data_IF_398666520337
#
_entry.id   IF_398666520337
#
_cell.length_a   1.000
_cell.length_b   1.000
_cell.length_c   1.000
_cell.angle_alpha   90.00
_cell.angle_beta   90.00
_cell.angle_gamma   90.00
#
_symmetry.space_group_name_H-M   'P 1'
#
loop_
_entity.id
_entity.type
_entity.pdbx_description
1 polymer ?
#
# COMPACT_ATOMS: atom_id res chain seq x y z
N UNK A 1 -18.52 5.18 17.18
CA UNK A 1 -17.96 5.70 18.42
C UNK A 1 -16.96 5.96 17.83
N UNK A 2 -16.00 6.72 17.10
CA UNK A 2 -15.06 6.40 17.06
C UNK A 2 -13.50 5.86 17.77
N UNK A 3 -12.95 5.05 17.75
CA UNK A 3 -12.20 4.74 18.78
C UNK A 3 -10.62 5.42 18.24
N UNK A 4 -10.19 6.53 19.22
CA UNK A 4 -8.45 7.17 18.50
C UNK A 4 -7.59 5.98 19.48
N UNK A 5 -6.56 5.40 19.33
CA UNK A 5 -5.33 4.75 19.51
C UNK A 5 -4.29 5.57 19.11
N UNK A 6 -3.36 6.03 20.04
CA UNK A 6 -1.51 6.44 19.76
C UNK A 6 -0.72 5.43 19.82
N UNK A 7 -0.30 5.99 18.63
CA UNK A 7 0.89 4.43 18.65
C UNK A 7 2.52 5.16 18.68
N UNK A 8 3.03 4.91 19.65
CA UNK A 8 4.45 5.67 19.44
C UNK A 8 5.48 5.09 18.63
N UNK A 9 6.24 5.30 18.31
CA UNK A 9 7.74 5.19 16.90
C UNK A 9 8.77 5.87 17.52
N UNK A 10 10.23 5.56 17.55
CA UNK A 10 11.08 6.11 17.94
C UNK A 10 12.18 6.15 16.89
N UNK A 11 12.70 7.42 16.52
CA UNK A 11 13.67 7.49 15.92
C UNK A 11 14.65 6.29 15.07
N UNK A 12 14.74 6.10 13.82
CA UNK A 12 15.42 5.04 13.26
C UNK A 12 14.02 3.67 12.80
N UNK A 13 12.93 3.78 13.58
CA UNK A 13 11.92 2.85 13.72
C UNK A 13 10.92 2.41 12.39
N UNK A 14 10.12 2.13 12.09
CA UNK A 14 9.60 1.46 11.06
C UNK A 14 7.93 1.43 11.43
N UNK A 15 7.39 1.31 10.48
CA UNK A 15 6.06 0.58 11.52
C UNK A 15 5.68 -0.88 11.46
N UNK A 16 6.32 -1.42 10.76
CA UNK A 16 6.90 -3.11 10.95
C UNK A 16 7.46 -3.35 11.96
N UNK A 17 8.27 -2.41 12.65
CA UNK A 17 8.53 -2.60 14.18
C UNK A 17 7.57 -2.42 15.21
N UNK A 18 6.47 -2.07 15.21
CA UNK A 18 5.21 -1.73 16.08
C UNK A 18 4.08 -2.81 15.87
N UNK A 19 4.16 -2.74 14.38
CA UNK A 19 3.01 -3.60 14.19
C UNK A 19 3.48 -5.14 13.30
N UNK A 20 2.51 -6.09 13.44
CA UNK A 20 2.74 -6.70 12.17
C UNK A 20 2.15 -6.53 10.77
N UNK A 21 1.23 -5.94 10.86
CA UNK A 21 0.06 -5.66 9.56
C UNK A 21 -0.93 -4.38 10.24
N UNK A 22 -1.15 -3.74 9.23
CA UNK A 22 -1.94 -2.64 9.37
C UNK A 22 -3.57 -3.12 9.82
N UNK A 23 -4.13 -2.73 11.00
CA UNK A 23 -5.57 -3.04 11.06
C UNK A 23 -6.12 -2.97 9.58
N UNK A 24 -7.22 -3.61 9.24
CA UNK A 24 -8.52 -3.56 8.69
C UNK A 24 -8.96 -1.99 8.88
N UNK A 25 -9.87 -1.75 8.26
CA UNK A 25 -11.05 -0.65 8.12
C UNK A 25 -10.61 0.49 9.48
N UNK A 26 -9.57 0.91 9.04
CA UNK A 26 -8.75 1.90 10.25
C UNK A 26 -7.98 2.98 9.37
N UNK A 27 -8.54 4.35 9.85
CA UNK A 27 -7.94 5.42 9.33
C UNK A 27 -6.33 5.68 9.69
N UNK A 28 -5.34 5.39 9.33
CA UNK A 28 -3.45 6.08 9.87
C UNK A 28 -3.87 7.22 9.58
N UNK A 29 -3.69 7.92 10.15
CA UNK A 29 -3.16 9.45 9.68
C UNK A 29 -1.73 9.22 10.18
N UNK A 30 -0.96 9.07 8.89
CA UNK A 30 0.15 8.94 9.12
C UNK A 30 0.89 10.81 8.95
N UNK A 31 1.43 11.53 10.14
CA UNK A 31 1.58 12.70 10.12
C UNK A 31 3.37 12.52 9.63
N UNK A 32 3.89 11.82 10.10
CA UNK A 32 5.51 11.50 10.16
C UNK A 32 5.56 10.79 8.45
N UNK A 33 6.49 11.24 7.71
CA UNK A 33 7.20 10.06 6.05
C UNK A 33 7.66 9.33 6.74
N UNK A 34 8.48 8.48 5.33
CA UNK A 34 9.58 7.95 6.23
C UNK A 34 9.24 6.58 7.03
N UNK A 35 8.66 6.46 7.70
CA UNK A 35 8.08 4.99 8.54
C UNK A 35 7.58 3.62 7.92
N UNK A 36 7.87 3.86 6.92
CA UNK A 36 7.49 2.70 5.64
C UNK A 36 6.36 2.31 5.85
N UNK A 37 5.09 3.12 6.44
CA UNK A 37 3.61 2.31 6.19
C UNK A 37 2.85 1.33 5.30
N UNK A 38 3.41 2.69 3.55
CA UNK A 38 2.91 1.96 2.73
C UNK A 38 3.78 0.36 2.43
N UNK A 39 4.48 0.33 2.79
CA UNK A 39 5.57 -1.05 2.38
C UNK A 39 4.73 -2.16 2.94
N UNK A 40 4.52 -1.69 4.79
CA UNK A 40 3.89 -2.63 5.33
C UNK A 40 3.28 -2.85 4.83
N UNK A 41 1.88 -2.40 4.44
CA UNK A 41 0.46 -2.77 3.78
C UNK A 41 1.04 -3.68 2.75
N UNK A 42 1.90 -3.20 1.62
CA UNK A 42 2.15 -3.73 0.10
C UNK A 42 2.54 -5.10 0.72
N UNK A 43 3.61 -5.23 1.51
CA UNK A 43 4.02 -6.59 2.16
C UNK A 43 2.96 -7.50 2.96
N UNK A 44 1.94 -7.06 3.06
CA UNK A 44 1.29 -7.68 4.34
C UNK A 44 0.13 -8.82 3.23
N UNK A 45 0.04 -10.29 4.01
CA UNK A 45 -0.18 -11.18 3.18
C UNK A 45 -2.12 -10.69 3.60
N UNK A 46 -2.65 -9.77 2.36
CA UNK A 46 -3.68 -9.70 2.24
C UNK A 46 -3.85 -8.97 0.69
N UNK A 47 -4.91 -8.43 0.09
CA UNK A 47 -5.36 -7.95 -0.82
C UNK A 47 -6.10 -6.44 -0.36
N UNK A 48 -5.24 -5.24 -1.03
CA UNK A 48 -5.15 -3.94 -0.64
C UNK A 48 -5.34 -3.12 -1.64
N UNK A 49 -6.19 -2.45 -1.35
CA UNK A 49 -6.37 -0.71 -1.96
C UNK A 49 -5.65 0.06 -1.75
N UNK A 50 -4.77 1.04 -1.95
CA UNK A 50 -3.41 2.26 -1.51
C UNK A 50 -4.06 3.21 -2.48
N UNK A 51 -4.33 4.50 -2.33
CA UNK A 51 -4.32 5.49 -2.41
C UNK A 51 -2.88 6.34 -1.96
N UNK A 52 -2.82 6.63 -3.24
CA UNK A 52 -1.28 7.41 -2.86
C UNK A 52 -1.79 8.68 -3.68
N UNK A 53 -0.98 9.92 -3.16
CA UNK A 53 -1.65 11.31 -3.95
C UNK A 53 -0.77 11.91 -5.55
N UNK A 54 -0.15 11.31 -5.84
CA UNK A 54 0.55 11.61 -6.65
C UNK A 54 0.99 10.05 -7.89
N UNK A 55 1.24 10.01 -8.91
CA UNK A 55 1.36 9.13 -10.03
C UNK A 55 3.06 8.72 -9.80
N UNK A 56 3.63 9.47 -9.65
CA UNK A 56 5.85 9.29 -9.65
C UNK A 56 5.76 8.59 -8.49
N UNK A 57 4.79 8.77 -7.32
CA UNK A 57 4.71 7.64 -6.16
C UNK A 57 4.52 6.22 -6.95
N UNK A 58 3.86 5.96 -7.23
CA UNK A 58 3.13 4.74 -7.96
C UNK A 58 4.41 4.12 -8.28
N UNK A 59 4.41 5.01 -9.56
CA UNK A 59 5.75 4.34 -10.32
C UNK A 59 6.92 3.83 -9.76
N UNK A 60 7.35 4.76 -8.22
CA UNK A 60 8.58 4.50 -7.85
C UNK A 60 8.24 3.03 -7.30
N UNK A 61 7.23 3.03 -6.32
CA UNK A 61 7.04 1.62 -5.80
C UNK A 61 6.88 0.90 -6.83
N UNK A 62 6.48 0.43 -7.86
CA UNK A 62 6.15 -0.56 -8.72
C UNK A 62 7.74 -0.92 -9.43
N UNK A 63 8.63 0.05 -9.25
CA UNK A 63 9.58 -0.14 -9.81
C UNK A 63 10.80 -0.42 -8.87
N UNK A 64 10.29 -0.29 -7.74
CA UNK A 64 11.36 -0.54 -6.72
C UNK A 64 11.47 -2.08 -6.26
N UNK A 65 12.70 -2.20 -6.12
CA UNK A 65 13.54 -3.78 -6.18
C UNK A 65 13.68 -4.08 -4.43
N UNK A 66 13.44 -3.36 -3.27
CA UNK A 66 13.25 -3.76 -1.94
C UNK A 66 11.90 -4.30 -2.10
N UNK A 67 10.96 -4.20 -2.78
CA UNK A 67 9.49 -4.99 -2.32
C UNK A 67 9.85 -6.79 -3.70
N UNK A 68 9.28 -6.99 -2.25
CA UNK A 68 8.80 -8.47 -2.47
C UNK A 68 7.48 -8.62 -3.72
N UNK A 69 6.56 -7.88 -3.46
CA UNK A 69 5.11 -8.07 -3.90
C UNK A 69 4.99 -7.03 -5.23
N UNK A 70 4.18 -7.86 -6.47
CA UNK A 70 4.13 -6.67 -7.18
C UNK A 70 3.08 -5.83 -6.78
N UNK A 71 2.76 -4.64 -7.34
CA UNK A 71 1.96 -3.78 -7.40
C UNK A 71 1.36 -3.76 -8.74
N UNK A 72 0.07 -3.56 -8.49
CA UNK A 72 -0.39 -2.95 -9.55
C UNK A 72 -0.85 -1.35 -9.93
N UNK A 73 -0.27 -0.77 -10.57
CA UNK A 73 -0.69 0.69 -10.61
C UNK A 73 -1.83 1.01 -11.17
N UNK A 74 -2.78 2.32 -11.21
CA UNK A 74 -3.81 2.68 -11.70
C UNK A 74 -3.57 3.95 -11.77
N UNK A 75 -4.04 4.43 -12.85
CA UNK A 75 -3.52 6.06 -13.52
C UNK A 75 -3.90 5.88 -14.90
N UNK A 76 -3.86 7.54 -15.40
CA UNK A 76 -4.79 7.68 -17.07
C UNK A 76 -4.03 6.74 -17.76
N UNK A 77 -4.92 6.23 -18.88
CA UNK A 77 -4.83 5.03 -19.66
C UNK A 77 -4.31 3.70 -19.54
N UNK A 78 -4.88 3.18 -17.69
CA UNK A 78 -5.35 2.12 -17.44
C UNK A 78 -7.06 1.57 -17.43
N UNK A 79 -7.22 0.58 -18.18
CA UNK A 79 -8.47 0.15 -18.04
C UNK A 79 -9.07 -0.86 -17.65
N UNK A 80 -10.83 -1.39 -17.68
CA UNK A 80 -11.34 -2.34 -16.72
C UNK A 80 -10.28 -3.34 -17.38
N UNK A 81 -9.97 -4.03 -18.66
CA UNK A 81 -9.63 -5.20 -19.13
C UNK A 81 -8.32 -5.67 -18.06
N UNK A 82 -7.53 -4.27 -18.22
CA UNK A 82 -6.13 -4.67 -17.23
C UNK A 82 -6.18 -4.79 -15.99
N UNK A 83 -7.50 -4.20 -15.18
CA UNK A 83 -7.51 -4.59 -14.29
C UNK A 83 -8.02 -5.95 -13.76
N UNK A 84 -9.05 -6.53 -14.96
CA UNK A 84 -9.46 -8.08 -15.36
C UNK A 84 -8.38 -8.50 -15.35
N UNK A 85 -7.38 -8.19 -16.07
CA UNK A 85 -6.47 -8.86 -16.52
C UNK A 85 -5.71 -9.29 -14.99
N UNK A 86 -5.33 -8.07 -14.51
CA UNK A 86 -4.31 -8.49 -12.91
C UNK A 86 -5.13 -9.02 -11.88
N UNK A 87 -6.27 -8.48 -11.72
CA UNK A 87 -7.07 -9.37 -11.13
C UNK A 87 -7.37 -11.02 -11.03
N UNK A 88 -7.21 -11.65 -12.34
CA UNK A 88 -7.75 -13.04 -12.74
C UNK A 88 -5.95 -13.97 -12.63
N UNK A 89 -4.54 -13.30 -12.73
CA UNK A 89 -3.77 -13.45 -12.70
C UNK A 89 -3.26 -14.16 -11.24
N UNK A 90 -3.29 -15.74 -11.37
CA UNK A 90 -3.70 -16.56 -10.70
C UNK A 90 -1.81 -16.80 -9.80
N UNK A 91 -0.82 -16.00 -10.76
CA UNK A 91 0.57 -16.02 -9.91
C UNK A 91 0.49 -14.80 -9.26
N UNK A 92 -0.31 -14.30 -8.44
CA UNK A 92 -0.40 -13.03 -8.03
C UNK A 92 -1.46 -13.45 -7.00
N UNK A 93 -0.69 -14.22 -5.72
CA UNK A 93 -1.46 -14.57 -4.50
C UNK A 93 -2.18 -13.34 -4.07
N UNK A 94 -1.66 -12.13 -3.47
CA UNK A 94 -2.22 -11.19 -2.78
C UNK A 94 -2.15 -9.95 -3.91
N UNK A 95 -3.55 -9.61 -4.34
CA UNK A 95 -3.45 -8.29 -5.24
C UNK A 95 -3.46 -7.28 -4.49
N UNK A 96 -2.60 -6.22 -5.14
CA UNK A 96 -1.84 -4.88 -4.71
C UNK A 96 -2.42 -3.85 -5.58
N UNK A 97 -3.28 -3.07 -5.18
CA UNK A 97 -4.15 -2.03 -6.29
C UNK A 97 -3.09 -1.14 -5.71
N UNK A 98 -2.75 -0.32 -6.39
CA UNK A 98 -2.49 0.96 -5.93
C UNK A 98 -2.90 2.36 -6.76
N UNK A 99 -3.65 2.86 -6.51
CA UNK A 99 -4.56 4.35 -7.11
C UNK A 99 -4.04 5.92 -6.92
N UNK A 100 -4.10 6.35 -7.79
CA UNK A 100 -4.30 7.73 -7.56
C UNK A 100 -5.80 8.69 -7.71
N UNK A 101 -5.80 9.43 -7.16
CA UNK A 101 -7.27 10.02 -7.09
C UNK A 101 -7.52 11.51 -8.25
N UNK A 102 -6.39 11.72 -9.08
CA UNK A 102 -6.36 12.32 -9.60
C UNK A 102 -7.04 12.08 -11.51
#
# INVERSE_FOLDING_TARGET
MIQIKKLKIHFGQVMADILEKLESNTIYFKILPGIKATTLEIETDRNSLIMEANRPVIEGKRKAKYLCRKIFGVYEGVNVDDIINYMSNANVEFKKIMVTPE
#
